data_IF_959408120059
#
_entry.id   IF_959408120059
#
_cell.length_a   1.000
_cell.length_b   1.000
_cell.length_c   1.000
_cell.angle_alpha   90.00
_cell.angle_beta   90.00
_cell.angle_gamma   90.00
#
_symmetry.space_group_name_H-M   'P 1'
#
loop_
_entity.id
_entity.type
_entity.pdbx_description
1 polymer ?
#
# COMPACT_ATOMS: atom_id res chain seq x y z
N UNK A 1 3.25 -16.78 1.83
CA UNK A 1 3.67 -16.32 0.43
C UNK A 1 3.65 -14.79 0.65
N UNK A 2 4.71 -13.87 0.20
CA UNK A 2 4.83 -12.57 0.16
C UNK A 2 4.41 -11.42 -0.63
N UNK A 3 3.33 -11.05 -0.58
CA UNK A 3 2.47 -10.77 -1.50
C UNK A 3 2.41 -8.68 -1.25
N UNK A 4 3.37 -7.90 -2.07
CA UNK A 4 3.18 -6.55 -2.24
C UNK A 4 1.82 -5.93 -2.94
N UNK A 5 1.30 -4.85 -2.51
CA UNK A 5 0.28 -3.95 -3.03
C UNK A 5 0.64 -2.78 -3.13
N UNK A 6 1.07 -2.12 -4.64
CA UNK A 6 1.27 -1.05 -5.15
C UNK A 6 -0.32 -0.26 -5.25
N UNK A 7 -0.20 1.06 -4.34
CA UNK A 7 -1.31 2.03 -4.53
C UNK A 7 -0.92 2.87 -5.50
N UNK A 8 -1.62 3.19 -6.34
CA UNK A 8 -1.50 3.98 -7.61
C UNK A 8 -2.01 5.05 -7.68
N UNK A 9 -1.29 6.32 -6.51
CA UNK A 9 -2.07 7.56 -6.34
C UNK A 9 -3.16 7.82 -5.94
N UNK A 10 -4.58 7.24 -5.84
CA UNK A 10 -5.72 7.42 -5.65
C UNK A 10 -6.11 7.51 -4.20
N UNK A 11 -4.69 6.91 -2.94
CA UNK A 11 -4.89 7.04 -1.78
C UNK A 11 -4.87 8.70 -0.77
N UNK A 12 -5.73 9.09 -1.02
CA UNK A 12 -5.94 11.00 -0.62
C UNK A 12 -6.33 10.40 1.25
N UNK A 13 -5.98 11.78 1.62
CA UNK A 13 -6.14 11.69 3.01
C UNK A 13 -8.04 12.09 3.17
N UNK A 14 -8.89 12.29 2.15
CA UNK A 14 -10.20 12.03 1.39
C UNK A 14 -10.90 10.72 1.45
N UNK A 15 -9.97 9.96 1.05
CA UNK A 15 -10.71 8.50 0.34
C UNK A 15 -10.22 7.28 1.37
N UNK A 16 -11.10 6.91 2.43
CA UNK A 16 -10.94 6.60 3.39
C UNK A 16 -11.28 4.74 3.17
N UNK A 17 -11.94 4.03 2.15
CA UNK A 17 -12.78 3.32 1.32
C UNK A 17 -11.67 2.94 0.52
N UNK A 18 -10.78 2.04 0.94
CA UNK A 18 -9.58 1.48 -0.02
C UNK A 18 -10.17 -0.10 -0.22
N UNK A 19 -9.95 -0.64 -1.35
CA UNK A 19 -10.68 -1.72 -1.67
C UNK A 19 -9.20 -2.25 -1.18
N UNK A 20 -7.93 -2.32 -1.99
CA UNK A 20 -6.65 -2.90 -1.64
C UNK A 20 -6.72 -2.87 -0.06
N UNK A 21 -7.13 -2.74 0.87
CA UNK A 21 -6.87 -2.36 1.89
C UNK A 21 -7.83 -3.60 2.61
N UNK A 22 -8.96 -3.73 2.03
CA UNK A 22 -10.29 -4.78 2.31
C UNK A 22 -9.54 -5.74 1.79
N UNK A 23 -8.79 -6.49 0.87
CA UNK A 23 -7.80 -7.29 0.12
C UNK A 23 -6.85 -7.71 1.02
N UNK A 24 -5.99 -6.79 1.32
CA UNK A 24 -4.69 -6.71 1.94
C UNK A 24 -5.23 -7.30 3.22
N UNK A 25 -6.24 -6.91 4.02
CA UNK A 25 -6.59 -7.48 5.36
C UNK A 25 -6.98 -9.06 5.25
N UNK A 26 -7.78 -9.36 4.21
CA UNK A 26 -8.07 -10.77 3.95
C UNK A 26 -7.27 -11.53 3.34
N UNK A 27 -5.77 -11.30 2.80
CA UNK A 27 -5.10 -11.99 2.36
C UNK A 27 -4.21 -12.17 3.64
N UNK A 28 -4.03 -11.24 4.85
CA UNK A 28 -3.20 -11.08 5.64
C UNK A 28 -4.16 -12.66 6.67
N UNK A 29 -5.34 -12.44 6.68
CA UNK A 29 -6.56 -13.60 7.53
C UNK A 29 -6.34 -15.07 7.13
N UNK A 30 -5.81 -14.84 5.31
CA UNK A 30 -5.17 -16.18 4.98
C UNK A 30 -3.90 -16.65 5.27
N UNK A 31 -2.88 -15.76 5.72
CA UNK A 31 -1.74 -16.55 6.57
C UNK A 31 -0.91 -15.79 5.28
N UNK A 32 -1.04 -14.64 4.39
CA UNK A 32 -0.24 -14.20 3.80
C UNK A 32 0.75 -13.12 4.58
N UNK A 33 1.91 -13.38 4.17
CA UNK A 33 2.89 -11.92 4.45
C UNK A 33 2.64 -11.03 3.25
N UNK A 34 1.65 -9.77 3.86
CA UNK A 34 0.94 -8.38 2.82
C UNK A 34 2.07 -7.05 3.51
N UNK A 35 2.33 -6.55 2.09
CA UNK A 35 3.00 -5.33 2.40
C UNK A 35 2.41 -4.45 1.66
N UNK A 36 1.89 -3.52 1.70
CA UNK A 36 1.12 -2.17 1.63
C UNK A 36 2.19 -0.79 0.83
N UNK A 37 2.53 -0.38 -0.27
CA UNK A 37 3.32 0.56 -0.60
C UNK A 37 2.59 1.63 -1.58
N UNK A 38 2.58 2.80 -0.82
CA UNK A 38 1.73 3.71 -1.53
C UNK A 38 3.05 4.33 -2.52
N UNK A 39 2.77 5.67 -3.45
CA UNK A 39 3.84 6.09 -4.59
C UNK A 39 4.29 7.78 -3.78
N UNK A 40 4.15 7.31 -2.44
CA UNK A 40 4.95 8.11 -1.15
C UNK A 40 4.82 7.65 -0.08
N UNK A 41 5.99 7.38 0.29
CA UNK A 41 6.17 6.68 1.57
C UNK A 41 7.40 6.97 2.29
N UNK A 42 7.38 8.14 3.16
CA UNK A 42 8.46 8.92 4.01
C UNK A 42 9.56 8.19 4.67
N UNK A 43 8.98 7.04 5.06
CA UNK A 43 10.04 5.91 5.89
C UNK A 43 10.64 5.08 4.58
N UNK A 44 11.05 5.25 3.61
CA UNK A 44 11.61 4.63 2.39
C UNK A 44 12.20 5.29 1.86
N UNK A 45 13.46 5.32 1.85
CA UNK A 45 13.96 6.28 1.06
C UNK A 45 13.80 6.52 -0.67
N UNK A 46 13.88 5.02 -1.09
CA UNK A 46 13.43 4.84 -2.47
C UNK A 46 12.14 5.36 -2.67
N UNK A 47 11.10 5.82 -1.99
CA UNK A 47 9.91 6.24 -2.42
C UNK A 47 9.92 7.20 -1.69
N UNK A 48 10.75 8.13 -0.67
CA UNK A 48 10.50 9.62 -0.15
C UNK A 48 11.04 10.37 -1.50
N UNK A 49 11.57 10.27 -2.54
CA UNK A 49 12.10 11.27 -3.74
C UNK A 49 11.44 11.19 -4.52
N UNK A 50 10.78 12.56 -5.16
CA UNK A 50 9.80 12.97 -6.21
C UNK A 50 10.74 13.25 -6.89
N UNK A 51 11.25 12.01 -8.11
CA UNK A 51 11.95 12.77 -9.42
C UNK A 51 11.01 13.42 -10.01
N UNK A 52 10.77 14.38 -9.93
CA UNK A 52 10.43 15.71 -11.13
C UNK A 52 10.63 15.96 -12.18
#
# INVERSE_FOLDING_TARGET
MNILIVGLGGVTRAFRHWPERVLALALVRRGHAVRAIGPRDPTRPALANRTK
#
